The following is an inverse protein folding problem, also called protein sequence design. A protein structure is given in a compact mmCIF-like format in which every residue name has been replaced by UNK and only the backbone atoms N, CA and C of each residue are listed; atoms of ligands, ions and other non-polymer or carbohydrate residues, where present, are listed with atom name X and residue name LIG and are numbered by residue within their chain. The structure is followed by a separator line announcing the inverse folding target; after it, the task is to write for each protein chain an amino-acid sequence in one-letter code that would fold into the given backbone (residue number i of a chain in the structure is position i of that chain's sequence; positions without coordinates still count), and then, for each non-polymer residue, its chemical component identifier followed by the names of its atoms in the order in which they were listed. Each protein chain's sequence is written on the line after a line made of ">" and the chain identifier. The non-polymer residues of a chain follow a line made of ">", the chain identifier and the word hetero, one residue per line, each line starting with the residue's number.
data_IF_928741642093
#
_entry.id   IF_928741642093
#
_cell.length_a   1.000
_cell.length_b   1.000
_cell.length_c   1.000
_cell.angle_alpha   90.00
_cell.angle_beta   90.00
_cell.angle_gamma   90.00
#
_symmetry.space_group_name_H-M   'P 1'
#
loop_
_entity.id
_entity.type
_entity.pdbx_description
1 polymer ?
#
# COMPACT_ATOMS: atom_id res chain seq x y z
N UNK A 1 -6.51 31.73 9.57
CA UNK A 1 -5.92 30.35 9.27
C UNK A 1 -6.18 29.26 10.12
N UNK A 2 -6.92 28.15 9.38
CA UNK A 2 -7.13 27.04 9.51
C UNK A 2 -6.28 25.80 9.59
N UNK A 3 -5.72 25.48 10.95
CA UNK A 3 -4.67 24.33 11.88
C UNK A 3 -5.12 22.86 11.15
N UNK A 4 -4.20 22.16 10.06
CA UNK A 4 -4.45 20.84 10.06
C UNK A 4 -5.39 20.85 8.80
N UNK A 5 -5.54 21.37 8.01
CA UNK A 5 -6.53 21.15 6.42
C UNK A 5 -7.93 20.48 6.85
N UNK A 6 -8.13 20.72 7.59
CA UNK A 6 -9.89 19.98 7.98
C UNK A 6 -10.77 20.37 6.81
N UNK A 7 -11.34 19.60 6.11
CA UNK A 7 -12.24 19.94 4.73
C UNK A 7 -11.30 20.59 3.90
N UNK A 8 -9.93 20.67 3.64
CA UNK A 8 -9.73 21.50 2.65
C UNK A 8 -9.08 20.60 1.77
N UNK A 9 -9.98 20.22 0.72
CA UNK A 9 -9.52 19.84 -0.77
C UNK A 9 -8.23 19.94 -1.28
N UNK A 10 -7.41 19.10 -1.60
CA UNK A 10 -5.71 19.40 -1.37
C UNK A 10 -5.66 18.68 -2.92
N UNK A 11 -6.12 17.90 -3.13
CA UNK A 11 -6.08 16.88 -4.97
C UNK A 11 -7.65 16.23 -5.41
N UNK A 12 -7.37 15.99 -6.88
CA UNK A 12 -8.36 15.03 -7.28
C UNK A 12 -7.55 13.85 -7.02
N UNK A 13 -8.32 12.89 -7.01
CA UNK A 13 -8.11 11.43 -6.93
C UNK A 13 -9.12 10.43 -7.71
N UNK A 14 -8.63 9.10 -8.51
CA UNK A 14 -9.33 8.30 -8.77
C UNK A 14 -9.22 7.31 -7.45
N UNK A 15 -8.19 7.37 -6.89
CA UNK A 15 -7.61 5.96 -6.12
C UNK A 15 -8.40 5.52 -4.80
N UNK A 16 -8.79 6.64 -4.30
CA UNK A 16 -10.10 5.99 -2.79
C UNK A 16 -11.46 6.92 -2.85
N UNK A 17 -12.16 6.40 -2.39
CA UNK A 17 -13.30 7.59 -1.72
C UNK A 17 -13.39 6.97 -0.26
N UNK A 18 -13.97 7.87 0.47
CA UNK A 18 -14.21 7.59 1.83
C UNK A 18 -15.57 8.43 2.28
N UNK A 19 -16.45 7.58 2.63
CA UNK A 19 -17.50 8.30 3.09
C UNK A 19 -17.01 8.25 4.71
N UNK A 20 -16.98 9.33 5.31
CA UNK A 20 -16.58 9.22 6.78
C UNK A 20 -18.35 9.12 7.81
N UNK A 21 -19.12 9.79 7.31
CA UNK A 21 -20.51 9.58 8.19
C UNK A 21 -20.81 8.30 8.20
N UNK A 22 -20.92 7.55 6.89
CA UNK A 22 -21.49 6.01 6.71
C UNK A 22 -20.54 5.14 7.01
N UNK A 23 -19.49 5.45 7.10
CA UNK A 23 -18.40 4.73 7.32
C UNK A 23 -17.59 3.68 6.30
N UNK A 24 -17.77 4.22 5.13
CA UNK A 24 -17.50 3.10 3.70
C UNK A 24 -15.90 3.52 2.88
N UNK A 25 -15.94 2.35 2.72
CA UNK A 25 -14.35 2.80 1.91
C UNK A 25 -14.52 1.81 0.80
N UNK A 26 -13.89 2.59 -0.30
CA UNK A 26 -13.46 2.16 -1.71
C UNK A 26 -11.95 2.27 -2.03
N UNK A 27 -11.41 1.32 -2.54
CA UNK A 27 -10.66 1.62 -3.60
C UNK A 27 -10.77 1.32 -5.44
N UNK A 28 -10.53 2.59 -6.09
CA UNK A 28 -10.74 2.26 -7.14
C UNK A 28 -12.21 1.95 -7.90
N UNK A 29 -13.29 2.34 -6.81
CA UNK A 29 -14.69 1.85 -7.14
C UNK A 29 -15.49 0.66 -6.33
N UNK A 30 -14.54 -0.01 -5.98
CA UNK A 30 -14.31 -1.86 -5.33
C UNK A 30 -14.62 -1.40 -3.76
N UNK A 31 -15.87 -1.87 -2.76
CA UNK A 31 -15.63 -2.14 -1.47
C UNK A 31 -14.69 -2.64 -0.97
N UNK A 32 -14.17 -1.57 0.20
CA UNK A 32 -12.99 -2.37 0.87
C UNK A 32 -13.50 -3.98 1.90
N UNK A 33 -15.21 -4.25 1.85
CA UNK A 33 -15.35 -4.99 2.58
C UNK A 33 -14.78 -6.89 1.99
N UNK A 34 -15.45 -5.97 0.28
CA UNK A 34 -15.61 -7.13 -0.68
C UNK A 34 -13.89 -7.47 -1.30
N UNK A 35 -13.24 -6.47 -1.40
CA UNK A 35 -11.73 -6.79 -1.68
C UNK A 35 -11.17 -7.45 -0.34
N UNK A 36 -11.61 -7.01 0.87
CA UNK A 36 -11.12 -7.94 2.31
C UNK A 36 -11.20 -9.51 2.02
N UNK A 37 -12.60 -9.91 1.52
CA UNK A 37 -13.29 -10.99 1.54
C UNK A 37 -12.65 -12.07 0.44
N UNK A 38 -12.65 -11.25 -0.82
CA UNK A 38 -12.39 -11.66 -2.27
C UNK A 38 -11.02 -11.69 -2.67
N UNK A 39 -10.53 -10.92 -2.58
CA UNK A 39 -9.06 -10.61 -3.34
C UNK A 39 -8.01 -10.47 -2.27
N UNK A 40 -6.54 -10.90 -2.99
CA UNK A 40 -5.37 -10.81 -2.23
C UNK A 40 -4.63 -9.70 -2.52
N UNK A 41 -3.59 -9.36 -1.78
CA UNK A 41 -2.79 -8.07 -1.39
C UNK A 41 -2.32 -7.96 -2.93
N UNK A 42 -1.49 -8.89 -3.76
CA UNK A 42 -1.54 -8.83 -4.74
C UNK A 42 -2.09 -8.17 -6.12
N UNK A 43 -3.13 -8.62 -5.81
CA UNK A 43 -4.46 -8.25 -6.69
C UNK A 43 -5.04 -6.34 -6.77
N UNK A 44 -5.04 -6.14 -5.05
CA UNK A 44 -5.31 -5.00 -4.27
C UNK A 44 -4.01 -3.71 -5.06
N UNK A 45 -2.80 -4.36 -4.66
CA UNK A 45 -1.97 -3.56 -5.43
C UNK A 45 -1.85 -3.21 -6.94
N UNK A 46 -2.10 -4.50 -7.73
CA UNK A 46 -2.51 -3.99 -9.09
C UNK A 46 -3.84 -3.25 -9.73
N UNK A 47 -4.90 -3.07 -8.67
CA UNK A 47 -6.16 -2.57 -8.53
C UNK A 47 -5.69 -0.78 -8.38
N UNK A 48 -4.61 -0.77 -7.29
CA UNK A 48 -4.71 0.51 -6.88
C UNK A 48 -3.56 1.54 -7.73
N UNK A 49 -2.51 0.59 -8.70
CA UNK A 49 -2.07 1.15 -9.27
C UNK A 49 -1.99 1.31 -10.85
N UNK A 50 -3.66 0.60 -11.10
CA UNK A 50 -3.92 0.36 -12.42
C UNK A 50 -5.40 1.04 -13.10
N UNK A 51 -5.82 1.11 -11.40
CA UNK A 51 -7.62 1.24 -11.19
C UNK A 51 -8.34 0.51 -12.20
N UNK A 52 -7.78 -0.63 -12.13
CA UNK A 52 -8.45 -2.33 -12.51
C UNK A 52 -8.37 -3.47 -11.99
N UNK A 53 -8.80 -4.48 -11.92
CA UNK A 53 -8.60 -5.70 -11.48
C UNK A 53 -7.55 -6.25 -12.42
N UNK A 54 -6.29 -6.79 -11.93
CA UNK A 54 -5.77 -7.58 -12.73
C UNK A 54 -6.42 -8.63 -14.23
N UNK A 55 -5.79 -9.27 -15.07
CA UNK A 55 -6.43 -10.22 -15.48
C UNK A 55 -4.90 -11.53 -14.97
N UNK A 56 -5.71 -12.96 -15.15
CA UNK A 56 -4.70 -13.95 -14.30
C UNK A 56 -3.26 -13.65 -14.76
N UNK A 57 -2.96 -13.61 -16.36
CA UNK A 57 -1.77 -13.57 -16.30
C UNK A 57 -0.95 -12.38 -15.91
N UNK A 58 -1.37 -11.09 -15.98
CA UNK A 58 -0.68 -10.01 -15.02
C UNK A 58 -0.65 -9.99 -13.80
N UNK A 59 -1.27 -11.25 -12.89
CA UNK A 59 -1.08 -11.37 -11.83
C UNK A 59 -0.40 -12.28 -11.15
N UNK A 60 -0.30 -13.29 -12.73
CA UNK A 60 1.02 -14.20 -11.97
C UNK A 60 2.16 -13.36 -12.33
N UNK A 61 2.45 -12.12 -13.43
CA UNK A 61 3.49 -11.58 -13.84
C UNK A 61 3.81 -10.59 -12.34
N UNK A 62 3.15 -9.97 -12.07
CA UNK A 62 3.80 -9.20 -10.79
C UNK A 62 3.96 -9.96 -9.88
N UNK A 63 3.11 -11.23 -9.27
CA UNK A 63 3.57 -11.66 -8.33
C UNK A 63 5.34 -12.89 -8.22
N UNK A 64 5.39 -12.99 -9.67
CA UNK A 64 6.67 -13.47 -9.81
C UNK A 64 7.48 -12.35 -9.46
N UNK A 65 7.13 -11.01 -10.41
CA UNK A 65 8.07 -10.09 -9.71
C UNK A 65 8.04 -9.77 -8.12
N UNK A 66 7.75 -9.51 -7.94
CA UNK A 66 7.17 -8.75 -6.53
C UNK A 66 8.09 -10.33 -5.81
N UNK A 67 8.20 -11.71 -5.97
CA UNK A 67 8.73 -12.70 -5.19
C UNK A 67 10.53 -12.22 -5.45
N UNK A 68 10.77 -11.97 -6.57
CA UNK A 68 12.35 -12.00 -7.39
C UNK A 68 12.43 -10.91 -6.45
N UNK A 69 12.33 -9.93 -6.26
CA UNK A 69 12.19 -8.75 -5.44
C UNK A 69 11.87 -8.54 -4.26
N UNK A 70 12.16 -9.81 -3.32
CA UNK A 70 11.91 -9.53 -1.79
C UNK A 70 13.27 -9.43 -0.88
N UNK A 71 13.99 -10.07 -1.57
CA UNK A 71 14.93 -9.81 -1.19
C UNK A 71 15.62 -8.83 -1.17
N UNK A 72 16.24 -8.12 0.76
CA UNK A 72 17.20 -6.66 0.77
C UNK A 72 18.32 -7.04 0.25
N UNK A 73 18.66 -5.52 0.17
CA UNK A 73 20.70 -5.55 -0.43
C UNK A 73 21.48 -5.87 1.08
N UNK A 74 22.77 -6.45 1.11
CA UNK A 74 23.34 -6.94 1.70
C UNK A 74 24.24 -6.14 2.55
N UNK A 75 24.08 -4.71 2.39
CA UNK A 75 23.97 -3.57 3.04
C UNK A 75 22.77 -3.25 4.25
N UNK A 76 21.91 -3.35 4.11
CA UNK A 76 20.54 -3.25 4.70
C UNK A 76 20.36 -4.75 5.52
N UNK A 77 20.75 -5.78 5.15
CA UNK A 77 20.81 -7.40 6.32
C UNK A 77 21.51 -6.88 6.94
N UNK A 78 22.83 -6.28 6.94
CA UNK A 78 24.39 -6.08 7.66
C UNK A 78 23.72 -5.31 8.85
N UNK A 79 23.27 -4.16 8.53
CA UNK A 79 22.44 -3.19 9.33
C UNK A 79 21.06 -3.09 9.78
N UNK A 80 20.43 -4.21 9.93
CA UNK A 80 19.05 -4.39 10.07
C UNK A 80 19.06 -4.95 11.58
N UNK A 81 20.14 -5.73 12.18
CA UNK A 81 20.13 -6.08 14.32
C UNK A 81 20.14 -5.01 14.98
N UNK A 82 21.31 -3.75 14.26
CA UNK A 82 21.75 -2.85 15.02
C UNK A 82 20.26 -2.05 15.08
N UNK A 83 19.78 -1.97 13.94
CA UNK A 83 18.43 -0.45 14.22
C UNK A 83 17.49 -1.16 15.10
N UNK A 84 17.31 -2.43 15.03
CA UNK A 84 16.61 -3.27 15.74
C UNK A 84 16.35 -2.97 17.10
N UNK A 85 17.96 -2.77 17.45
CA UNK A 85 18.23 -2.84 18.87
C UNK A 85 17.73 -1.20 19.17
N UNK A 86 18.44 -0.17 18.36
CA UNK A 86 18.22 1.19 18.63
C UNK A 86 17.43 1.65 18.42
N UNK A 87 16.58 1.39 17.77
CA UNK A 87 15.25 2.27 17.15
C UNK A 87 13.62 1.64 17.00
N UNK A 88 13.20 2.33 16.70
CA UNK A 88 11.74 2.06 16.65
C UNK A 88 11.77 1.03 15.03
N UNK A 89 10.80 0.19 15.16
CA UNK A 89 9.95 -0.29 13.51
C UNK A 89 10.10 0.73 12.55
N UNK A 90 9.56 1.81 13.06
CA UNK A 90 9.22 2.68 12.06
C UNK A 90 10.30 3.62 11.78
N UNK A 91 11.43 3.71 12.78
CA UNK A 91 12.65 4.75 12.17
C UNK A 91 13.60 3.69 11.61
N UNK A 92 13.79 2.12 11.49
CA UNK A 92 14.02 1.80 10.76
C UNK A 92 13.45 1.33 9.87
N UNK A 93 12.71 1.36 9.27
CA UNK A 93 12.04 1.09 7.66
C UNK A 93 12.24 2.38 7.30
N UNK A 94 12.27 4.16 7.56
CA UNK A 94 12.54 4.61 7.67
C UNK A 94 14.24 5.06 6.45
N UNK A 95 15.07 4.67 7.51
CA UNK A 95 16.79 4.27 7.49
C UNK A 95 17.01 3.17 6.38
N UNK A 96 15.91 2.19 6.34
CA UNK A 96 16.11 1.31 4.93
C UNK A 96 15.39 1.65 3.19
N UNK A 97 14.99 2.72 3.47
CA UNK A 97 14.28 3.02 2.55
C UNK A 97 14.65 4.49 1.81
#
# INVERSE_FOLDING_TARGET
>A
MEKGLADVVAAQTAISDIDGKLGKLWYAGYSIDDLAENATFEEVMFLVHHLRLPTQTELDELTEQMVNDRDAGDFIRTLMPTLAEQTSPMSMLRTAV
#
